data_IF_422297060786
#
_entry.id   IF_422297060786
#
_cell.length_a   1.000
_cell.length_b   1.000
_cell.length_c   1.000
_cell.angle_alpha   90.00
_cell.angle_beta   90.00
_cell.angle_gamma   90.00
#
_symmetry.space_group_name_H-M   'P 1'
#
loop_
_entity.id
_entity.type
_entity.pdbx_description
1 polymer ?
#
# COMPACT_ATOMS: atom_id res chain seq x y z
N UNK A 1 -15.75 -10.26 -1.08
CA UNK A 1 -16.18 -9.11 -1.63
C UNK A 1 -15.94 -8.35 -2.96
N UNK A 2 -14.86 -9.44 -3.48
CA UNK A 2 -14.84 -9.03 -5.17
C UNK A 2 -15.50 -8.79 -6.42
N UNK A 3 -15.44 -7.83 -7.22
CA UNK A 3 -16.18 -7.10 -8.53
C UNK A 3 -17.49 -6.21 -7.43
N UNK A 4 -17.78 -5.78 -6.33
CA UNK A 4 -18.47 -5.20 -5.45
C UNK A 4 -17.97 -3.48 -5.66
N UNK A 5 -19.03 -2.72 -5.40
CA UNK A 5 -18.03 -1.17 -5.19
C UNK A 5 -17.34 -1.25 -3.91
N UNK A 6 -16.40 -0.76 -3.62
CA UNK A 6 -15.80 -0.07 -2.26
C UNK A 6 -16.55 0.16 -1.63
N UNK A 7 -17.28 1.35 -1.50
CA UNK A 7 -18.44 1.67 -0.04
C UNK A 7 -18.81 0.32 0.31
N UNK A 8 -20.15 -0.20 -0.73
CA UNK A 8 -20.60 -1.48 -0.40
C UNK A 8 -19.77 -2.45 0.95
N UNK A 9 -18.66 -2.86 0.22
CA UNK A 9 -17.68 -4.10 0.76
C UNK A 9 -17.25 -3.51 1.90
N UNK A 10 -17.09 -2.14 2.15
CA UNK A 10 -16.87 -1.72 3.63
C UNK A 10 -18.07 -2.05 4.38
N UNK A 11 -19.01 -1.00 3.79
CA UNK A 11 -20.28 -1.18 5.31
C UNK A 11 -20.67 -3.10 5.25
N UNK A 12 -20.84 -3.42 4.07
CA UNK A 12 -20.31 -5.17 4.52
C UNK A 12 -19.67 -5.45 5.64
N UNK A 13 -18.21 -5.24 5.17
CA UNK A 13 -17.20 -6.12 6.43
C UNK A 13 -17.35 -5.06 7.72
N UNK A 14 -18.16 -3.89 7.84
CA UNK A 14 -18.41 -3.14 9.08
C UNK A 14 -19.66 -4.21 9.86
N UNK A 15 -20.40 -4.41 8.96
CA UNK A 15 -21.48 -4.90 9.44
C UNK A 15 -21.28 -6.34 9.95
N UNK A 16 -20.55 -6.97 9.52
CA UNK A 16 -19.67 -8.05 10.03
C UNK A 16 -18.71 -8.11 11.20
N UNK A 17 -18.70 -6.74 11.61
CA UNK A 17 -18.14 -6.50 13.04
C UNK A 17 -16.11 -6.51 12.36
N UNK A 18 -15.91 -6.05 11.30
CA UNK A 18 -14.70 -5.59 10.92
C UNK A 18 -14.80 -4.28 10.64
N UNK A 19 -14.04 -3.43 11.88
CA UNK A 19 -13.95 -2.10 11.93
C UNK A 19 -12.33 -1.35 11.67
N UNK A 20 -11.58 -2.30 11.06
CA UNK A 20 -9.88 -2.13 11.02
C UNK A 20 -10.14 -2.34 9.18
N UNK A 21 -10.18 -1.06 8.79
CA UNK A 21 -10.34 -1.51 7.35
C UNK A 21 -9.53 -0.60 6.40
N UNK A 22 -8.76 -0.94 5.95
CA UNK A 22 -8.21 0.19 4.25
C UNK A 22 -8.23 -0.26 3.25
N UNK A 23 -7.82 0.59 2.02
CA UNK A 23 -8.10 -0.18 0.63
C UNK A 23 -7.15 0.98 -0.21
N UNK A 24 -6.40 0.02 -1.03
CA UNK A 24 -5.58 0.42 -2.20
C UNK A 24 -5.64 0.18 -3.47
N UNK A 25 -5.24 1.15 -4.42
CA UNK A 25 -5.30 0.94 -5.72
C UNK A 25 -4.73 0.35 -6.69
N UNK A 26 -5.17 -1.01 -6.90
CA UNK A 26 -4.40 -2.20 -7.46
C UNK A 26 -3.54 -1.99 -8.68
N UNK A 27 -3.27 -1.24 -9.18
CA UNK A 27 -2.85 -0.59 -10.34
C UNK A 27 -1.21 0.07 -9.99
N UNK A 28 -1.16 0.16 -8.78
CA UNK A 28 0.33 0.95 -8.58
C UNK A 28 0.40 2.12 -8.59
N UNK A 29 -0.82 2.73 -8.77
CA UNK A 29 -0.79 4.55 -9.13
C UNK A 29 -0.66 5.69 -7.82
N UNK A 30 -1.16 4.58 -6.37
CA UNK A 30 -1.34 5.45 -5.40
C UNK A 30 -2.32 5.70 -5.67
N UNK A 31 -3.44 6.12 -6.25
CA UNK A 31 -4.99 7.31 -6.70
C UNK A 31 -5.34 7.51 -5.12
N UNK A 32 -5.49 8.56 -4.97
CA UNK A 32 -6.31 8.70 -3.59
C UNK A 32 -7.88 8.05 -4.01
N UNK A 33 -8.46 7.77 -3.67
CA UNK A 33 -9.32 7.06 -3.35
C UNK A 33 -11.14 7.83 -2.75
N UNK A 34 -10.80 8.99 -3.52
CA UNK A 34 -12.13 10.07 -2.41
C UNK A 34 -13.35 9.85 -2.18
N UNK A 35 -13.49 8.79 -3.34
CA UNK A 35 -15.25 8.76 -3.83
C UNK A 35 -15.17 7.06 -3.71
N UNK A 36 -15.08 6.75 -2.67
CA UNK A 36 -15.37 5.29 -3.33
C UNK A 36 -16.18 4.58 -3.62
N UNK A 37 -17.12 5.23 -3.80
CA UNK A 37 -18.33 4.62 -4.66
C UNK A 37 -17.84 4.50 -6.51
N UNK A 38 -16.41 5.47 -6.76
CA UNK A 38 -15.95 5.13 -7.84
C UNK A 38 -15.13 3.93 -7.94
N UNK A 39 -14.93 2.96 -7.17
CA UNK A 39 -14.21 2.01 -6.88
C UNK A 39 -14.61 1.07 -6.56
N UNK A 40 -13.82 -0.06 -7.34
CA UNK A 40 -14.85 -1.47 -7.44
C UNK A 40 -13.26 -2.61 -7.16
N UNK A 41 -13.78 -3.18 -5.95
CA UNK A 41 -12.64 -4.28 -5.28
C UNK A 41 -12.35 -5.25 -6.37
N UNK A 42 -10.92 -5.30 -6.31
CA UNK A 42 -10.70 -6.63 -7.28
C UNK A 42 -10.49 -7.75 -6.58
N UNK A 43 -9.34 -7.73 -4.81
CA UNK A 43 -9.18 -8.66 -4.35
C UNK A 43 -9.60 -8.50 -2.71
N UNK A 44 -9.92 -9.25 -1.88
CA UNK A 44 -9.75 -8.51 -0.20
C UNK A 44 -8.35 -9.54 0.14
N UNK A 45 -8.03 -8.94 1.61
CA UNK A 45 -7.23 -9.52 2.35
C UNK A 45 -8.23 -9.08 4.00
N UNK A 46 -7.89 -10.30 4.54
CA UNK A 46 -8.21 -11.51 4.90
C UNK A 46 -9.09 -12.59 3.18
N UNK A 47 -8.60 -13.57 2.45
CA UNK A 47 -9.10 -14.46 2.02
C UNK A 47 -10.47 -14.23 2.66
N UNK A 48 -12.27 -14.14 1.65
CA UNK A 48 -13.24 -14.64 2.23
C UNK A 48 -13.07 -15.91 3.23
N UNK A 49 -13.87 -15.68 4.46
CA UNK A 49 -13.33 -17.18 5.27
C UNK A 49 -14.06 -16.48 7.04
N UNK A 50 -13.82 -17.11 7.66
CA UNK A 50 -13.17 -16.49 8.85
C UNK A 50 -11.97 -15.72 9.65
N UNK A 51 -12.40 -14.68 9.91
CA UNK A 51 -10.96 -13.88 10.55
C UNK A 51 -11.61 -13.64 11.60
N UNK A 52 -10.64 -13.18 12.42
CA UNK A 52 -11.13 -12.08 13.63
C UNK A 52 -11.31 -10.79 13.19
N UNK A 53 -12.73 -10.04 14.48
CA UNK A 53 -13.56 -8.68 14.28
C UNK A 53 -11.83 -7.78 14.28
N UNK A 54 -11.20 -7.56 14.79
CA UNK A 54 -9.90 -6.87 14.84
C UNK A 54 -8.99 -7.03 13.88
N UNK A 55 -8.99 -7.73 12.96
CA UNK A 55 -8.11 -7.97 11.52
C UNK A 55 -8.52 -6.83 10.72
N UNK A 56 -7.07 -6.67 10.23
CA UNK A 56 -7.05 -5.31 9.32
C UNK A 56 -7.69 -6.22 8.12
N UNK A 57 -8.71 -5.55 7.59
CA UNK A 57 -9.12 -5.93 6.21
C UNK A 57 -8.51 -4.66 5.13
N UNK A 58 -7.99 -5.34 3.89
CA UNK A 58 -7.45 -4.82 3.47
C UNK A 58 -8.07 -4.93 1.89
N UNK A 59 -9.15 -3.66 0.55
CA UNK A 59 -9.51 -3.95 -0.61
C UNK A 59 -8.16 -3.39 -1.12
N UNK A 60 -8.17 -4.40 -2.69
CA UNK A 60 -7.65 -3.74 -3.58
C UNK A 60 -8.30 -3.34 -5.00
N UNK A 61 -8.48 -2.09 -4.99
CA UNK A 61 -9.44 -1.57 -6.00
C UNK A 61 -8.80 -1.26 -7.04
N UNK A 62 -9.82 -0.89 -8.19
CA UNK A 62 -9.07 -0.45 -9.19
C UNK A 62 -10.42 1.13 -9.43
N UNK A 63 -10.34 2.07 -10.19
CA UNK A 63 -11.88 3.02 -10.65
C UNK A 63 -12.60 1.98 -11.58
N UNK A 64 -13.74 2.55 -10.77
CA UNK A 64 -15.01 1.56 -12.16
C UNK A 64 -15.02 1.78 -13.80
N UNK A 65 -14.83 0.99 -14.01
CA UNK A 65 -14.61 0.77 -15.79
C UNK A 65 -13.24 0.01 -15.93
N UNK A 66 -12.49 0.54 -15.04
CA UNK A 66 -11.36 -0.46 -15.38
C UNK A 66 -10.74 -2.02 -15.06
N UNK A 67 -9.87 -2.46 -15.56
CA UNK A 67 -9.95 -4.20 -15.44
C UNK A 67 -8.74 -4.42 -13.86
N UNK A 68 -8.98 -5.09 -13.66
CA UNK A 68 -8.36 -5.78 -12.33
C UNK A 68 -7.24 -6.44 -12.68
N UNK A 69 -5.92 -6.58 -12.46
CA UNK A 69 -4.92 -6.87 -12.68
C UNK A 69 -4.41 -8.24 -12.73
N UNK A 70 -4.03 -8.82 -13.31
CA UNK A 70 -3.85 -10.16 -13.27
C UNK A 70 -3.36 -10.90 -11.96
N UNK A 71 -2.04 -10.45 -11.36
CA UNK A 71 -1.22 -10.19 -10.18
C UNK A 71 -1.42 -9.07 -9.51
N UNK A 72 -1.71 -9.59 -8.29
CA UNK A 72 -1.85 -8.35 -6.64
C UNK A 72 0.04 -8.19 -6.39
N UNK A 73 1.20 -8.68 -7.21
CA UNK A 73 2.46 -8.80 -7.23
C UNK A 73 2.89 -7.35 -6.71
N UNK A 74 1.94 -5.78 -7.12
CA UNK A 74 2.01 -4.61 -6.25
C UNK A 74 1.41 -4.52 -4.79
N UNK A 75 0.44 -4.91 -4.41
CA UNK A 75 -0.06 -5.07 -3.47
C UNK A 75 -0.91 -5.19 -2.42
N UNK A 76 -0.31 -6.54 -2.25
CA UNK A 76 -0.74 -7.55 -1.17
C UNK A 76 0.38 -7.28 -0.27
N UNK A 77 0.86 -6.32 0.99
CA UNK A 77 1.53 -6.69 1.77
C UNK A 77 0.65 -6.70 3.17
N UNK A 78 1.23 -7.33 3.44
CA UNK A 78 0.05 -7.75 5.12
C UNK A 78 1.60 -7.44 6.56
N UNK A 79 1.12 -7.30 7.30
CA UNK A 79 1.62 -7.80 8.82
C UNK A 79 2.54 -9.09 8.74
N UNK A 80 3.56 -9.14 8.68
CA UNK A 80 4.21 -10.87 8.38
C UNK A 80 4.24 -10.99 7.09
N UNK A 81 4.34 -10.69 5.85
CA UNK A 81 4.48 -10.84 4.22
C UNK A 81 5.75 -10.63 4.21
N UNK A 82 6.68 -10.74 3.34
CA UNK A 82 7.22 -10.93 2.56
C UNK A 82 7.38 -9.23 1.74
N UNK A 83 8.72 -8.31 1.95
CA UNK A 83 8.31 -6.95 1.85
C UNK A 83 8.59 -6.64 0.36
N UNK A 84 7.69 -5.93 -0.62
CA UNK A 84 7.30 -5.75 -1.67
C UNK A 84 8.39 -4.56 -2.63
N UNK A 85 8.83 -5.20 -3.36
CA UNK A 85 9.81 -4.32 -4.31
C UNK A 85 9.44 -3.24 -4.55
N UNK A 86 9.82 -1.90 -3.72
CA UNK A 86 9.01 -0.90 -3.59
C UNK A 86 10.36 0.17 -4.75
N UNK A 87 11.61 -0.92 -5.32
CA UNK A 87 12.57 0.47 -5.58
C UNK A 87 12.14 0.64 -7.35
N UNK A 88 12.03 2.05 -7.31
CA UNK A 88 11.19 2.80 -8.34
C UNK A 88 9.84 3.45 -8.38
N UNK A 89 9.27 3.07 -7.33
CA UNK A 89 8.11 3.54 -6.77
C UNK A 89 8.21 5.10 -6.50
N UNK A 90 7.08 5.65 -6.56
CA UNK A 90 6.64 6.93 -5.69
C UNK A 90 7.13 6.58 -4.13
N UNK A 91 7.15 7.74 -3.80
CA UNK A 91 7.35 7.62 -1.83
C UNK A 91 5.90 7.73 -1.01
N UNK A 92 5.26 8.60 -1.59
CA UNK A 92 4.04 9.01 -1.15
C UNK A 92 3.33 7.65 -0.85
N UNK A 93 3.00 7.08 -1.98
CA UNK A 93 2.68 5.97 -2.61
C UNK A 93 3.16 4.64 -1.46
N UNK A 94 4.33 4.39 -1.21
CA UNK A 94 5.00 3.61 -0.70
C UNK A 94 4.84 3.24 0.52
N UNK A 95 4.98 4.85 1.32
CA UNK A 95 4.22 5.41 2.81
C UNK A 95 2.85 5.20 3.41
N UNK A 96 1.87 5.21 2.14
CA UNK A 96 0.43 5.09 2.79
C UNK A 96 0.24 3.36 2.45
N UNK A 97 1.08 3.10 1.71
CA UNK A 97 0.72 1.60 2.01
C UNK A 97 1.74 0.64 3.32
N UNK A 98 2.73 1.28 3.39
CA UNK A 98 3.33 0.45 4.75
C UNK A 98 2.75 1.32 6.12
N UNK A 99 2.29 2.69 6.24
CA UNK A 99 1.70 3.16 7.24
C UNK A 99 0.32 2.81 7.66
N UNK A 100 -0.27 2.01 6.46
CA UNK A 100 -1.66 0.93 6.99
C UNK A 100 -1.02 -0.39 7.53
N UNK A 101 -0.22 -0.51 7.58
CA UNK A 101 0.52 -1.78 8.05
C UNK A 101 1.15 -1.82 9.27
N UNK A 102 1.97 -1.03 9.42
CA UNK A 102 3.56 -1.32 10.43
C UNK A 102 2.87 -0.07 11.36
N UNK A 103 3.81 0.04 12.16
CA UNK A 103 3.47 0.97 13.58
C UNK A 103 4.25 2.19 13.39
N UNK A 104 5.66 2.13 12.51
CA UNK A 104 6.44 2.98 12.02
C UNK A 104 7.10 2.87 10.62
N UNK A 105 7.00 4.00 10.00
CA UNK A 105 7.57 4.11 8.61
C UNK A 105 8.13 5.87 8.58
N UNK A 106 9.59 5.43 7.97
CA UNK A 106 10.72 6.84 8.11
C UNK A 106 11.13 6.91 6.58
N UNK A 107 11.20 7.94 6.13
CA UNK A 107 12.31 8.22 4.92
C UNK A 107 13.04 8.75 4.80
N UNK A 108 14.20 8.40 4.21
CA UNK A 108 15.46 9.43 4.31
C UNK A 108 16.00 9.88 2.99
N UNK A 109 16.87 10.96 2.80
CA UNK A 109 17.63 10.88 1.32
C UNK A 109 18.51 10.54 1.38
N UNK A 110 18.49 9.41 0.15
CA UNK A 110 19.63 8.11 0.13
C UNK A 110 20.95 9.06 -0.53
N UNK A 111 20.97 10.11 -1.22
CA UNK A 111 21.98 10.53 -1.83
C UNK A 111 23.06 11.37 -0.94
N UNK A 112 22.39 11.26 1.14
CA UNK A 112 23.21 11.50 1.83
C UNK A 112 23.35 13.57 2.14
N UNK A 113 22.69 13.94 1.18
CA UNK A 113 22.58 15.47 1.63
C UNK A 113 21.90 15.74 2.38
N UNK A 114 21.00 14.92 3.52
CA UNK A 114 20.35 15.19 4.70
C UNK A 114 19.25 16.13 4.47
N UNK A 115 18.37 16.08 3.37
CA UNK A 115 16.85 16.54 2.93
C UNK A 115 15.90 15.83 3.67
N UNK A 116 15.00 16.64 4.12
CA UNK A 116 13.42 16.22 3.95
C UNK A 116 13.01 15.65 3.05
N UNK A 117 12.23 14.81 3.54
CA UNK A 117 11.42 14.13 2.24
C UNK A 117 9.88 14.75 2.41
N UNK A 118 9.62 16.42 2.82
CA UNK A 118 8.14 16.86 3.17
C UNK A 118 7.95 16.71 2.47
N UNK A 119 7.84 16.41 0.71
CA UNK A 119 6.93 16.59 -0.14
C UNK A 119 7.35 14.83 -0.92
N UNK A 120 6.95 13.80 -0.65
CA UNK A 120 7.01 12.49 -0.64
C UNK A 120 6.64 12.38 -2.55
N UNK A 121 5.97 12.61 -2.59
CA UNK A 121 5.84 12.65 -4.44
C UNK A 121 6.18 13.38 -5.49
N UNK A 122 7.35 13.87 -4.72
CA UNK A 122 8.68 14.79 -5.55
C UNK A 122 9.98 13.36 -5.36
N UNK A 123 9.41 12.37 -4.78
CA UNK A 123 10.78 11.16 -4.38
C UNK A 123 9.92 10.00 -5.26
N UNK A 124 11.31 8.87 -5.21
CA UNK A 124 11.20 7.95 -6.14
C UNK A 124 11.93 7.03 -4.80
N UNK A 125 11.76 5.86 -4.55
CA UNK A 125 12.35 4.98 -3.83
C UNK A 125 13.22 3.87 -4.36
N UNK A 126 14.48 4.20 -3.89
CA UNK A 126 15.58 3.24 -3.89
C UNK A 126 16.01 1.88 -3.52
N UNK A 127 15.43 1.88 -2.17
CA UNK A 127 16.08 0.85 -0.82
C UNK A 127 15.01 1.10 0.02
N UNK A 128 14.42 -0.37 0.59
CA UNK A 128 14.01 -0.47 1.72
C UNK A 128 14.20 -1.18 3.38
N UNK A 129 14.15 -0.87 4.09
CA UNK A 129 14.29 -1.88 4.97
C UNK A 129 13.29 -2.16 5.49
N UNK A 130 13.16 -3.08 6.32
CA UNK A 130 13.45 -4.71 5.87
C UNK A 130 13.53 -4.46 4.10
N UNK A 131 14.38 -5.44 3.27
CA UNK A 131 14.70 -5.31 1.61
C UNK A 131 13.68 -6.19 1.02
N UNK A 132 13.08 -6.04 -0.29
CA UNK A 132 12.68 -6.60 -0.79
C UNK A 132 12.44 -8.15 -0.73
N UNK A 133 11.73 -9.12 -0.39
CA UNK A 133 11.59 -10.45 -0.15
C UNK A 133 11.39 -10.63 1.41
N UNK A 134 12.39 -9.71 2.15
CA UNK A 134 12.29 -10.20 3.99
C UNK A 134 11.16 -9.98 4.53
N UNK A 135 11.21 -10.45 5.60
CA UNK A 135 9.70 -10.48 6.37
C UNK A 135 9.44 -8.87 6.70
N UNK A 136 7.72 -8.40 6.37
CA UNK A 136 8.02 -7.01 6.96
C UNK A 136 7.98 -6.96 8.57
N UNK A 137 8.53 -5.99 9.27
CA UNK A 137 8.64 -5.56 10.62
C UNK A 137 8.16 -4.55 11.09
N UNK A 138 8.01 -4.33 12.33
CA UNK A 138 7.12 -3.22 12.79
C UNK A 138 7.74 -2.20 12.71
N UNK A 139 8.79 -2.05 12.02
CA UNK A 139 9.77 -0.86 11.86
C UNK A 139 10.03 -0.69 10.34
N UNK A 140 9.86 0.57 9.06
CA UNK A 140 9.78 0.44 8.00
C UNK A 140 11.05 1.67 7.32
N UNK A 141 12.27 1.48 6.97
CA UNK A 141 12.81 2.60 6.19
C UNK A 141 12.84 2.44 5.04
N UNK A 142 12.75 4.10 4.37
CA UNK A 142 12.33 4.19 2.98
C UNK A 142 13.70 4.99 2.66
N UNK A 143 14.72 4.37 1.84
CA UNK A 143 15.57 5.03 1.35
C UNK A 143 15.23 5.89 -0.41
N UNK A 144 15.07 6.95 0.22
CA UNK A 144 14.75 7.55 -1.86
C UNK A 144 15.57 9.06 -2.02
N UNK A 145 15.17 8.98 -3.57
CA UNK A 145 16.03 10.24 -3.72
C UNK A 145 14.84 11.02 -4.74
N UNK A 146 15.28 12.90 -4.57
CA UNK A 146 13.98 13.50 -5.34
C UNK A 146 14.48 12.49 -7.22
N UNK A 147 12.69 12.66 -7.87
CA UNK A 147 12.59 12.91 -9.12
C UNK A 147 13.61 13.29 -9.87
N UNK A 148 14.37 12.36 -11.36
CA UNK A 148 14.96 13.30 -11.86
C UNK A 148 17.14 12.98 -11.14
N UNK A 149 16.87 12.75 -9.70
CA UNK A 149 18.40 12.04 -9.37
C UNK A 149 18.79 10.64 -9.35
N UNK A 150 19.53 10.03 -9.73
CA UNK A 150 19.63 8.29 -9.69
C UNK A 150 19.86 8.08 -7.95
N UNK A 151 19.92 6.93 -8.30
CA UNK A 151 20.01 6.02 -6.40
C UNK A 151 21.17 5.68 -6.24
N UNK A 152 21.81 5.64 -5.23
CA UNK A 152 23.16 5.06 -4.85
C UNK A 152 23.01 3.62 -5.64
N UNK A 153 24.72 3.04 -5.66
CA UNK A 153 24.47 1.88 -6.18
C UNK A 153 25.15 0.90 -4.82
#
# INVERSE_FOLDING_TARGET
MTGSQLQRAQDRAQSAGFTNLTSEDATGQGRAQVWDRNWRVCSQDPEPGEAEPDTLVVFLVVKEGESCPASTEGYLAMPGDEMPAYAGRNLMDAIDQMAALTGDVTAVDATGKGRGTDNENDWRVCATTPAAGETIEDSVLFEAVPNGEKCPG
#
